data_IF_846346399287
#
_entry.id   IF_846346399287
#
_cell.length_a   1.000
_cell.length_b   1.000
_cell.length_c   1.000
_cell.angle_alpha   90.00
_cell.angle_beta   90.00
_cell.angle_gamma   90.00
#
_symmetry.space_group_name_H-M   'P 1'
#
loop_
_entity.id
_entity.type
_entity.pdbx_description
1 polymer ?
#
# COMPACT_ATOMS: atom_id res chain seq x y z
N UNK A 1 -21.05 8.58 -5.66
CA UNK A 1 -20.65 7.68 -4.37
C UNK A 1 -20.57 8.74 -3.20
N UNK A 2 -20.71 8.62 -1.81
CA UNK A 2 -20.39 9.41 -0.30
C UNK A 2 -19.20 8.81 0.03
N UNK A 3 -18.04 9.70 0.69
CA UNK A 3 -17.51 9.19 1.87
C UNK A 3 -18.20 10.07 2.78
N UNK A 4 -18.07 8.89 3.77
CA UNK A 4 -18.67 9.88 5.20
C UNK A 4 -17.27 9.82 6.04
N UNK A 5 -16.80 10.48 7.07
CA UNK A 5 -16.11 10.73 7.86
C UNK A 5 -16.41 11.17 9.37
N UNK A 6 -16.22 10.63 10.35
CA UNK A 6 -16.45 10.49 11.60
C UNK A 6 -14.86 10.90 12.79
N UNK A 7 -15.47 11.81 13.39
CA UNK A 7 -14.60 12.46 14.23
C UNK A 7 -15.31 12.53 15.73
N UNK A 8 -14.46 12.50 16.99
CA UNK A 8 -15.23 12.77 18.20
C UNK A 8 -16.50 13.31 18.37
N UNK A 9 -16.26 14.63 17.32
CA UNK A 9 -17.17 16.19 17.98
C UNK A 9 -18.27 16.08 16.72
N UNK A 10 -17.82 15.69 15.21
CA UNK A 10 -19.05 15.95 14.44
C UNK A 10 -18.75 14.59 13.26
N UNK A 11 -19.32 14.70 12.37
CA UNK A 11 -19.49 14.13 10.64
C UNK A 11 -19.43 14.89 9.48
N UNK A 12 -18.76 14.47 8.77
CA UNK A 12 -18.52 14.84 7.58
C UNK A 12 -18.82 14.05 6.51
N UNK A 13 -19.63 14.68 5.06
CA UNK A 13 -19.90 13.31 3.85
C UNK A 13 -19.64 14.68 3.25
N UNK A 14 -19.08 13.51 2.43
CA UNK A 14 -18.41 14.15 0.84
C UNK A 14 -19.00 13.46 -0.24
N UNK A 15 -19.50 14.28 -1.18
CA UNK A 15 -19.78 13.99 -2.58
C UNK A 15 -18.79 13.74 -3.49
N UNK A 16 -18.16 12.66 -4.24
CA UNK A 16 -16.77 12.40 -4.90
C UNK A 16 -17.61 11.48 -5.97
N UNK A 17 -16.28 12.07 -7.11
CA UNK A 17 -16.31 10.62 -8.01
C UNK A 17 -15.57 9.85 -8.45
N UNK A 18 -16.10 8.49 -8.92
CA UNK A 18 -15.06 8.05 -9.32
C UNK A 18 -14.20 7.50 -10.57
N UNK A 19 -12.94 7.73 -10.38
CA UNK A 19 -12.00 8.01 -11.63
C UNK A 19 -11.26 7.04 -11.67
N UNK A 20 -11.25 6.37 -13.13
CA UNK A 20 -10.66 5.24 -13.16
C UNK A 20 -9.26 5.60 -14.38
N UNK A 21 -7.79 5.10 -13.53
CA UNK A 21 -6.65 4.93 -13.87
C UNK A 21 -5.88 3.95 -14.31
N UNK A 22 -6.83 2.63 -14.86
CA UNK A 22 -6.35 1.69 -15.49
C UNK A 22 -6.50 1.69 -17.29
N UNK A 23 -5.55 2.31 -17.68
CA UNK A 23 -5.43 1.99 -19.66
C UNK A 23 -6.04 1.73 -20.35
N UNK A 24 -6.44 0.22 -19.51
CA UNK A 24 -6.60 -0.59 -20.58
C UNK A 24 -7.72 -1.45 -20.21
N UNK A 25 -8.68 -2.05 -21.24
CA UNK A 25 -10.03 -3.12 -20.66
C UNK A 25 -9.75 -4.48 -20.85
N UNK A 26 -8.26 -5.13 -20.60
CA UNK A 26 -7.91 -6.28 -20.60
C UNK A 26 -8.81 -7.16 -19.15
N UNK A 27 -7.96 -6.31 -17.99
CA UNK A 27 -8.65 -6.86 -16.84
C UNK A 27 -10.28 -6.85 -16.21
N UNK A 28 -11.22 -7.92 -15.73
CA UNK A 28 -12.28 -7.53 -15.15
C UNK A 28 -12.26 -6.55 -14.07
N UNK A 29 -11.36 -6.52 -13.36
CA UNK A 29 -11.17 -5.94 -11.93
C UNK A 29 -9.73 -4.62 -12.18
N UNK A 30 -10.46 -3.76 -11.90
CA UNK A 30 -9.67 -2.40 -12.19
C UNK A 30 -9.16 -1.49 -11.34
N UNK A 31 -8.38 -0.89 -10.86
CA UNK A 31 -7.98 0.04 -10.04
C UNK A 31 -8.77 1.69 -10.01
N UNK A 32 -9.35 1.71 -9.24
CA UNK A 32 -10.04 2.93 -9.31
C UNK A 32 -9.54 4.00 -8.21
N UNK A 33 -9.86 5.34 -8.56
CA UNK A 33 -9.26 6.41 -7.31
C UNK A 33 -10.56 7.59 -7.45
N UNK A 34 -10.15 7.57 -5.77
CA UNK A 34 -11.20 8.54 -5.41
C UNK A 34 -10.12 9.26 -4.47
N UNK A 35 -10.36 10.56 -4.66
CA UNK A 35 -9.97 11.63 -3.90
C UNK A 35 -10.86 12.89 -2.86
N UNK A 36 -11.49 12.98 -2.36
CA UNK A 36 -12.31 13.73 -1.34
C UNK A 36 -11.08 13.94 -0.26
N UNK A 37 -12.13 15.70 0.48
CA UNK A 37 -11.33 16.64 1.09
C UNK A 37 -12.26 15.66 2.82
N UNK A 38 -11.33 15.32 3.65
CA UNK A 38 -11.73 14.73 4.80
C UNK A 38 -11.72 15.59 6.25
N UNK A 39 -11.93 15.35 7.44
CA UNK A 39 -12.00 16.19 8.42
C UNK A 39 -10.42 15.89 8.82
N UNK A 40 -9.89 16.33 9.84
CA UNK A 40 -8.62 16.19 10.68
C UNK A 40 -8.48 15.25 11.61
N UNK A 41 -7.83 14.16 11.70
CA UNK A 41 -8.04 13.29 12.22
C UNK A 41 -9.65 12.14 12.43
N UNK A 42 -9.46 11.56 11.72
CA UNK A 42 -10.87 10.65 11.50
C UNK A 42 -10.62 9.91 12.22
N UNK A 43 -11.61 9.00 12.93
CA UNK A 43 -11.78 7.84 13.73
C UNK A 43 -11.71 6.86 12.51
N UNK A 44 -12.96 7.07 12.30
CA UNK A 44 -13.48 6.34 11.34
C UNK A 44 -13.73 6.82 9.46
N UNK A 45 -13.95 6.03 8.73
CA UNK A 45 -14.23 6.36 7.27
C UNK A 45 -15.22 5.19 6.36
N UNK A 46 -15.84 5.30 5.87
CA UNK A 46 -16.92 4.72 5.29
C UNK A 46 -17.29 5.17 3.94
N UNK A 47 -17.61 4.42 3.48
CA UNK A 47 -18.38 4.71 1.94
C UNK A 47 -19.55 4.39 1.89
N UNK A 48 -21.01 5.04 1.37
CA UNK A 48 -21.72 4.92 1.55
C UNK A 48 -22.07 4.78 -0.52
N UNK A 49 -22.39 3.51 -0.51
CA UNK A 49 -22.84 2.73 -1.63
C UNK A 49 -24.67 2.20 -1.71
N UNK A 50 -25.46 3.28 -2.32
CA UNK A 50 -27.00 2.97 -2.47
C UNK A 50 -27.42 3.60 -0.40
N UNK A 51 -27.85 2.26 0.14
CA UNK A 51 -28.22 2.38 1.48
C UNK A 51 -27.91 1.56 2.15
N UNK A 52 -26.38 0.80 1.67
CA UNK A 52 -25.16 0.40 2.55
C UNK A 52 -24.06 1.81 2.71
N UNK A 53 -23.72 1.42 4.25
CA UNK A 53 -21.91 1.65 4.52
C UNK A 53 -21.46 0.81 4.80
N UNK A 54 -20.10 1.10 4.23
CA UNK A 54 -18.77 0.17 4.42
C UNK A 54 -17.94 0.70 5.07
N UNK A 55 -17.35 0.43 6.14
CA UNK A 55 -16.16 0.52 6.44
C UNK A 55 -14.49 0.40 5.72
N UNK A 56 -14.33 1.59 5.79
CA UNK A 56 -12.75 1.69 4.97
C UNK A 56 -11.78 1.60 6.06
N UNK A 57 -11.17 0.34 6.11
CA UNK A 57 -10.24 0.43 7.24
C UNK A 57 -8.61 1.07 6.83
N UNK A 58 -8.59 2.10 7.33
CA UNK A 58 -6.84 2.77 7.16
C UNK A 58 -6.07 2.57 8.41
N UNK A 59 -4.67 3.13 7.95
CA UNK A 59 -4.12 2.76 8.94
C UNK A 59 -3.13 4.11 8.62
N UNK A 60 -1.81 4.35 9.85
CA UNK A 60 -1.04 5.31 10.14
C UNK A 60 -0.28 5.15 9.14
N UNK A 61 0.55 6.33 8.22
CA UNK A 61 1.74 6.17 7.88
C UNK A 61 3.19 5.64 8.35
N UNK A 62 3.94 5.18 7.51
CA UNK A 62 5.20 4.74 8.49
C UNK A 62 5.98 6.04 8.43
N UNK A 63 6.33 6.12 9.76
CA UNK A 63 7.38 7.58 10.53
C UNK A 63 8.53 7.58 10.24
N UNK A 64 9.27 5.91 10.37
CA UNK A 64 10.37 6.04 9.93
C UNK A 64 11.03 6.38 9.08
N UNK A 65 12.07 7.24 8.52
CA UNK A 65 12.49 7.78 7.79
C UNK A 65 13.81 6.45 7.28
N UNK A 66 13.37 6.47 5.72
CA UNK A 66 13.95 5.42 4.88
C UNK A 66 14.33 6.22 3.70
N UNK A 67 15.89 6.43 3.26
CA UNK A 67 16.33 7.25 2.07
C UNK A 67 15.70 6.59 0.51
N UNK A 68 15.74 5.46 0.77
CA UNK A 68 15.16 5.13 -0.85
C UNK A 68 14.07 3.71 -0.06
N UNK A 69 13.33 3.52 -0.66
CA UNK A 69 12.07 2.02 -0.50
C UNK A 69 11.92 1.56 -1.40
N UNK A 70 12.10 0.19 -1.41
CA UNK A 70 11.92 -0.67 -2.93
C UNK A 70 10.66 -1.59 -2.21
N UNK A 71 9.32 -1.45 -2.96
CA UNK A 71 8.44 -2.45 -2.55
C UNK A 71 8.38 -3.47 -3.67
N UNK A 72 8.13 -4.82 -3.02
CA UNK A 72 7.76 -5.74 -3.76
C UNK A 72 6.76 -6.27 -3.94
N UNK A 73 6.20 -6.60 -4.58
CA UNK A 73 4.63 -6.72 -4.63
C UNK A 73 4.49 -8.35 -4.54
N UNK A 74 3.37 -9.23 -4.40
CA UNK A 74 3.13 -10.45 -3.69
C UNK A 74 3.58 -11.41 -4.72
N UNK A 75 3.81 -11.54 -5.76
CA UNK A 75 3.55 -12.18 -7.10
C UNK A 75 4.96 -12.80 -6.82
N UNK A 76 5.90 -11.86 -6.31
CA UNK A 76 7.89 -12.75 -6.35
C UNK A 76 8.45 -13.12 -5.13
N UNK A 77 7.96 -13.20 -4.32
CA UNK A 77 8.27 -13.69 -2.88
C UNK A 77 8.08 -14.65 -2.68
N UNK A 78 7.74 -16.02 -3.62
CA UNK A 78 7.29 -17.26 -3.24
C UNK A 78 7.97 -18.06 -4.35
N UNK A 79 8.11 -17.58 -5.71
CA UNK A 79 8.70 -18.33 -6.85
C UNK A 79 10.30 -17.82 -6.96
N UNK A 80 10.81 -17.04 -5.73
CA UNK A 80 11.95 -16.06 -6.01
C UNK A 80 12.37 -15.95 -4.22
N UNK A 81 12.42 -17.19 -3.64
CA UNK A 81 12.81 -16.70 -2.29
C UNK A 81 14.54 -16.30 -2.40
N UNK A 82 15.05 -16.98 -2.93
CA UNK A 82 16.75 -16.79 -3.17
C UNK A 82 17.04 -15.71 -3.84
N UNK A 83 16.17 -14.88 -4.56
CA UNK A 83 16.48 -13.49 -4.72
C UNK A 83 16.14 -12.85 -3.93
N UNK A 84 14.75 -12.81 -3.42
CA UNK A 84 14.29 -11.98 -2.42
C UNK A 84 15.55 -11.82 -0.84
N UNK A 85 16.09 -13.07 -0.75
CA UNK A 85 16.99 -12.93 0.39
C UNK A 85 18.28 -12.48 -0.44
N UNK A 86 19.14 -12.30 -1.51
CA UNK A 86 19.79 -11.62 -2.22
C UNK A 86 19.13 -10.43 -2.30
N UNK A 87 18.44 -9.96 -3.00
CA UNK A 87 18.00 -8.48 -2.42
C UNK A 87 17.93 -7.53 -1.70
N UNK A 88 17.16 -8.66 0.09
CA UNK A 88 17.52 -7.76 1.25
C UNK A 88 19.28 -7.53 1.50
N UNK A 89 20.06 -8.61 1.42
CA UNK A 89 21.48 -8.31 1.39
C UNK A 89 21.72 -7.10 0.74
N UNK A 90 21.60 -7.35 -0.24
CA UNK A 90 22.04 -5.90 -1.34
C UNK A 90 21.27 -4.46 -0.97
N UNK A 91 19.96 -4.33 -0.60
CA UNK A 91 19.63 -2.94 -0.66
C UNK A 91 20.00 -2.97 0.88
N UNK A 92 20.04 -3.38 2.37
CA UNK A 92 20.83 -3.39 3.15
C UNK A 92 22.29 -2.50 3.09
N UNK A 93 22.82 -3.65 2.42
CA UNK A 93 24.54 -2.69 1.97
C UNK A 93 24.49 -1.29 1.43
N UNK A 94 23.28 -1.42 0.87
CA UNK A 94 23.76 0.19 0.23
C UNK A 94 22.42 1.26 0.70
N UNK A 95 21.82 1.08 1.73
CA UNK A 95 21.12 1.53 2.77
C UNK A 95 19.54 1.75 2.02
N UNK A 96 19.59 0.70 1.47
CA UNK A 96 17.47 0.98 0.91
C UNK A 96 16.70 -0.09 1.83
N UNK A 97 15.95 0.40 2.05
CA UNK A 97 14.57 -0.68 2.68
C UNK A 97 14.19 -1.15 2.01
N UNK A 98 13.79 -2.76 2.19
CA UNK A 98 12.76 -3.53 1.38
C UNK A 98 11.77 -3.41 2.15
N UNK A 99 10.35 -3.37 1.43
CA UNK A 99 8.94 -3.15 1.97
C UNK A 99 8.41 -4.70 1.28
N UNK A 100 8.18 -5.80 1.93
CA UNK A 100 7.83 -7.36 0.86
C UNK A 100 6.80 -7.03 1.40
N UNK A 101 5.76 -7.33 0.22
CA UNK A 101 4.26 -8.07 0.51
C UNK A 101 3.73 -9.25 -0.10
N UNK A 102 3.25 -9.94 1.09
CA UNK A 102 3.26 -11.70 1.02
C UNK A 102 1.40 -11.74 1.22
N UNK A 103 1.44 -12.42 0.32
CA UNK A 103 0.05 -13.35 -0.24
C UNK A 103 0.03 -14.53 0.32
N UNK A 104 1.18 -15.28 0.24
CA UNK A 104 1.44 -16.55 0.38
C UNK A 104 2.60 -17.14 0.12
N UNK A 105 3.24 -17.71 1.22
CA UNK A 105 4.67 -18.01 1.34
C UNK A 105 4.70 -19.47 2.07
N UNK A 106 5.49 -20.48 1.83
CA UNK A 106 6.05 -21.88 2.86
C UNK A 106 6.32 -21.38 3.83
N UNK A 107 6.19 -22.00 4.69
CA UNK A 107 6.45 -21.57 5.96
C UNK A 107 8.01 -21.57 6.19
N UNK A 108 8.70 -22.33 6.26
CA UNK A 108 10.16 -22.21 6.48
C UNK A 108 10.48 -20.52 5.91
N UNK A 109 10.45 -20.79 4.85
CA UNK A 109 10.37 -19.26 3.96
C UNK A 109 10.19 -18.01 4.66
N UNK A 110 9.00 -18.14 4.90
CA UNK A 110 7.78 -16.96 5.70
C UNK A 110 8.62 -17.11 7.15
N UNK A 111 9.07 -17.66 8.30
CA UNK A 111 9.32 -17.44 8.74
C UNK A 111 11.23 -17.43 8.67
N UNK A 112 11.73 -17.48 7.97
CA UNK A 112 13.26 -17.15 7.70
C UNK A 112 12.92 -15.12 7.10
N UNK A 113 11.88 -14.81 6.57
CA UNK A 113 11.65 -13.27 6.63
C UNK A 113 11.63 -12.88 7.79
N UNK A 114 10.48 -13.33 8.65
CA UNK A 114 10.55 -12.92 10.02
C UNK A 114 11.58 -12.81 10.53
N UNK A 115 12.58 -13.80 10.81
CA UNK A 115 13.81 -12.91 10.78
C UNK A 115 14.40 -11.82 10.32
N UNK A 116 14.46 -12.11 8.92
CA UNK A 116 15.12 -10.51 8.71
C UNK A 116 14.74 -9.38 8.83
N UNK A 117 13.03 -9.83 8.94
CA UNK A 117 12.15 -8.54 9.60
C UNK A 117 12.66 -7.86 10.57
N UNK A 118 12.84 -8.42 11.61
CA UNK A 118 13.40 -8.34 12.92
C UNK A 118 14.79 -7.87 13.25
N UNK A 119 15.78 -8.26 12.23
CA UNK A 119 16.98 -7.48 12.40
C UNK A 119 16.79 -6.46 11.25
N UNK A 120 15.72 -5.98 11.37
CA UNK A 120 15.59 -4.44 10.20
C UNK A 120 16.48 -4.84 8.36
N UNK A 121 16.13 -5.75 8.12
CA UNK A 121 16.03 -6.22 6.57
C UNK A 121 15.11 -5.26 5.73
N UNK A 122 14.06 -5.67 6.07
CA UNK A 122 12.86 -5.71 5.32
C UNK A 122 11.58 -5.06 6.57
N UNK A 123 10.26 -5.29 5.61
CA UNK A 123 9.06 -5.34 6.46
C UNK A 123 8.36 -6.28 5.74
N UNK A 124 7.73 -6.94 6.38
CA UNK A 124 6.65 -7.95 5.98
C UNK A 124 4.90 -7.19 5.53
N UNK A 125 4.65 -6.79 4.61
CA UNK A 125 2.94 -6.43 4.75
C UNK A 125 2.10 -7.47 4.06
N UNK A 126 1.39 -8.09 5.33
CA UNK A 126 0.29 -9.04 4.35
C UNK A 126 -0.44 -8.54 3.24
N UNK A 127 -0.69 -9.37 2.17
CA UNK A 127 -1.51 -9.06 1.32
C UNK A 127 -2.86 -9.84 1.21
N UNK A 128 -3.70 -9.18 0.97
CA UNK A 128 -5.28 -10.32 1.29
C UNK A 128 -5.57 -10.86 -0.21
N UNK A 129 -6.30 -11.78 0.03
CA UNK A 129 -6.65 -12.84 -0.92
C UNK A 129 -8.49 -12.36 -1.06
N UNK A 130 -8.66 -12.12 -2.41
CA UNK A 130 -10.14 -11.78 -2.62
C UNK A 130 -10.52 -13.11 -2.94
N UNK A 131 -11.57 -13.39 -1.87
CA UNK A 131 -12.64 -14.17 -1.69
C UNK A 131 -14.17 -14.05 -1.98
N UNK A 132 -14.86 -14.55 -3.15
CA UNK A 132 -16.30 -14.41 -3.57
C UNK A 132 -16.61 -15.01 -2.85
N UNK A 133 -18.08 -14.33 -1.56
CA UNK A 133 -18.72 -15.53 -1.16
C UNK A 133 -20.15 -16.31 -1.56
N UNK A 134 -20.04 -15.66 -2.96
CA UNK A 134 -20.58 -16.72 -3.23
C UNK A 134 -20.92 -16.97 -4.81
N UNK A 135 -19.30 -17.22 -5.02
CA UNK A 135 -18.94 -17.68 -6.60
C UNK A 135 -17.84 -18.46 -5.98
N UNK A 136 -17.81 -19.95 -6.66
CA UNK A 136 -16.47 -20.78 -6.13
C UNK A 136 -15.42 -20.50 -6.79
N UNK A 137 -14.35 -20.15 -6.50
CA UNK A 137 -12.79 -19.79 -7.22
C UNK A 137 -13.12 -20.99 -8.39
N UNK A 138 -13.36 -22.16 -8.44
CA UNK A 138 -13.23 -22.77 -9.38
C UNK A 138 -14.06 -22.11 -10.80
N UNK A 139 -14.89 -21.44 -10.60
CA UNK A 139 -15.76 -20.69 -11.62
C UNK A 139 -15.05 -19.41 -11.81
N UNK A 140 -14.53 -19.18 -10.75
CA UNK A 140 -13.99 -17.62 -10.90
C UNK A 140 -13.14 -17.32 -9.79
N UNK A 141 -12.21 -17.22 -10.06
CA UNK A 141 -11.09 -16.59 -9.47
C UNK A 141 -10.52 -15.21 -9.59
N UNK A 142 -11.55 -14.11 -8.97
CA UNK A 142 -10.62 -12.83 -8.98
C UNK A 142 -9.41 -12.24 -8.75
N UNK A 143 -8.26 -13.27 -8.10
CA UNK A 143 -7.13 -13.12 -7.88
C UNK A 143 -6.24 -12.97 -9.08
N UNK A 144 -6.80 -13.58 -10.22
CA UNK A 144 -6.16 -13.52 -11.50
C UNK A 144 -6.71 -12.49 -12.96
N UNK A 145 -7.62 -11.69 -11.95
CA UNK A 145 -8.31 -11.22 -13.20
C UNK A 145 -8.49 -9.82 -12.47
N UNK A 146 -8.06 -9.50 -10.99
CA UNK A 146 -7.32 -8.40 -11.04
C UNK A 146 -6.11 -7.50 -11.47
N UNK A 147 -5.91 -6.47 -12.23
CA UNK A 147 -5.27 -5.24 -12.51
C UNK A 147 -3.50 -5.80 -11.78
N UNK A 148 -2.93 -6.34 -13.30
CA UNK A 148 -1.12 -6.86 -12.80
C UNK A 148 -1.03 -7.88 -11.56
N UNK A 149 -2.34 -8.89 -11.77
CA UNK A 149 -2.64 -9.84 -9.83
C UNK A 149 -2.27 -8.89 -9.09
N UNK A 150 -2.79 -7.86 -8.45
CA UNK A 150 -2.61 -7.01 -7.70
C UNK A 150 -1.06 -6.05 -7.49
N UNK A 151 -0.12 -6.06 -8.57
CA UNK A 151 1.46 -5.41 -8.33
C UNK A 151 0.72 -3.87 -8.16
N UNK A 152 -0.17 -3.35 -9.28
CA UNK A 152 -0.22 -1.80 -9.26
C UNK A 152 -1.20 -1.24 -7.50
N UNK A 153 -1.99 -1.83 -7.22
CA UNK A 153 -2.57 -1.53 -5.76
C UNK A 153 -1.31 -2.01 -4.77
N UNK A 154 -0.39 -3.08 -4.58
CA UNK A 154 0.68 -2.98 -4.02
C UNK A 154 1.68 -1.85 -4.02
N UNK A 155 1.90 -1.52 -5.11
CA UNK A 155 2.89 -0.25 -5.44
C UNK A 155 2.26 1.34 -5.02
N UNK A 156 0.75 1.31 -5.41
CA UNK A 156 0.51 2.44 -4.68
C UNK A 156 0.23 2.33 -3.24
N UNK A 157 -0.18 1.55 -2.48
CA UNK A 157 -0.03 1.23 -1.18
C UNK A 157 1.08 1.55 -0.51
N UNK A 158 1.95 0.99 -0.94
CA UNK A 158 3.54 0.89 -0.82
C UNK A 158 3.89 3.11 -0.01
N UNK A 159 3.85 3.28 -1.98
CA UNK A 159 3.72 5.18 -2.01
C UNK A 159 2.87 5.77 -0.72
N UNK A 160 1.55 5.73 -0.51
CA UNK A 160 0.65 6.37 0.33
C UNK A 160 1.66 6.39 1.53
N UNK A 161 2.11 4.39 1.85
CA UNK A 161 2.42 4.66 3.46
C UNK A 161 3.98 5.61 3.69
N UNK A 162 5.07 5.77 2.47
CA UNK A 162 5.98 6.18 2.96
C UNK A 162 5.86 7.73 2.29
N UNK A 163 4.66 8.13 2.06
CA UNK A 163 4.68 9.82 1.84
C UNK A 163 5.20 10.90 2.70
N UNK A 164 4.46 10.07 3.82
CA UNK A 164 4.80 11.73 5.03
C UNK A 164 6.03 11.58 5.42
N UNK A 165 7.23 10.45 5.01
CA UNK A 165 8.58 9.99 5.44
C UNK A 165 9.30 10.97 4.20
N UNK A 166 8.68 10.65 2.85
CA UNK A 166 9.40 11.23 1.57
C UNK A 166 8.96 13.04 1.27
N UNK A 167 7.86 13.25 2.58
CA UNK A 167 7.63 14.93 2.40
C UNK A 167 8.20 16.02 3.23
N UNK A 168 8.72 15.07 4.51
CA UNK A 168 9.27 15.56 5.62
C UNK A 168 10.74 16.17 4.65
N UNK A 169 11.47 15.18 3.86
CA UNK A 169 12.10 15.21 3.08
C UNK A 169 12.74 16.54 1.88
N UNK A 170 11.55 16.69 1.33
CA UNK A 170 11.17 17.75 0.70
C UNK A 170 11.31 18.89 0.90
N UNK A 171 10.66 19.09 2.40
CA UNK A 171 10.79 20.32 3.14
C UNK A 171 12.15 20.68 3.78
N UNK A 172 13.12 19.59 3.65
CA UNK A 172 14.50 20.08 4.96
C UNK A 172 15.19 19.73 3.84
N UNK A 173 15.23 19.32 2.54
CA UNK A 173 15.79 19.35 1.16
C UNK A 173 15.77 21.01 0.40
N UNK A 174 14.58 21.50 0.26
CA UNK A 174 14.28 22.61 0.22
C UNK A 174 14.56 23.66 1.11
N UNK A 175 15.02 23.22 2.69
CA UNK A 175 15.19 24.37 3.85
C UNK A 175 16.94 24.19 3.18
N UNK A 176 17.42 23.26 3.18
CA UNK A 176 19.00 23.18 2.54
C UNK A 176 19.38 23.46 1.14
N UNK A 177 18.61 23.82 0.78
CA UNK A 177 18.85 24.52 -0.86
C UNK A 177 18.87 25.94 -0.20
N UNK A 178 17.89 26.19 0.17
CA UNK A 178 17.39 27.37 0.55
C UNK A 178 18.87 28.43 1.19
N UNK A 179 19.58 27.43 2.51
CA UNK A 179 20.92 27.63 3.13
C UNK A 179 21.90 27.88 2.41
N UNK A 180 21.97 27.32 1.30
CA UNK A 180 23.02 27.05 0.04
C UNK A 180 23.01 27.85 -0.86
N UNK A 181 22.06 28.83 -0.55
CA UNK A 181 21.70 29.91 -1.73
C UNK A 181 21.94 30.95 -1.14
N UNK A 182 22.47 31.16 -0.72
CA UNK A 182 22.65 32.83 0.61
C UNK A 182 23.78 32.90 1.34
N UNK A 183 24.62 32.02 0.77
CA UNK A 183 26.48 31.64 1.06
C UNK A 183 26.97 32.28 -0.28
#
# INVERSE_FOLDING_TARGET
MQIVAWNNETNHIVQTSILRITPHNVCRWISMFVTAPILPNPDRIMISVGNKLIEIPFREPVLQRHEVVTCIAPLFGNEQWQQALFAAHVYRKFGTHMHLYIRSMVSPVYELMRVYEKEGYLTIQPWLRLILLTIPELQFNPNVNVEFRNQAAAQTDCLLQYKVSLLKRAHHFARRLWFTAQS
#
